data_IF_053806061952
#
_entry.id   IF_053806061952
#
_cell.length_a   1.000
_cell.length_b   1.000
_cell.length_c   1.000
_cell.angle_alpha   90.00
_cell.angle_beta   90.00
_cell.angle_gamma   90.00
#
_symmetry.space_group_name_H-M   'P 1'
#
loop_
_entity.id
_entity.type
_entity.pdbx_description
1 polymer ?
#
# COMPACT_ATOMS: atom_id res chain seq x y z
N UNK A 1 17.33 12.97 -5.64
CA UNK A 1 17.36 11.44 -6.95
C UNK A 1 16.78 10.64 -6.11
N UNK A 2 16.16 9.47 -6.81
CA UNK A 2 15.51 8.24 -6.76
C UNK A 2 16.17 7.34 -5.70
N UNK A 3 17.71 7.59 -5.35
CA UNK A 3 18.37 6.64 -4.52
C UNK A 3 18.25 7.36 -3.22
N UNK A 4 18.58 8.84 -3.51
CA UNK A 4 18.42 9.57 -2.13
C UNK A 4 17.26 9.48 -1.66
N UNK A 5 16.09 9.52 -2.28
CA UNK A 5 14.70 9.15 -1.39
C UNK A 5 14.43 7.89 -0.44
N UNK A 6 15.00 7.01 -1.00
CA UNK A 6 15.32 5.59 -0.27
C UNK A 6 16.01 5.42 0.66
N UNK A 7 17.05 6.63 1.47
CA UNK A 7 17.52 6.37 2.34
C UNK A 7 16.71 7.42 3.65
N UNK A 8 15.67 8.40 3.08
CA UNK A 8 15.15 9.73 3.61
C UNK A 8 14.55 8.58 5.00
N UNK A 9 14.90 8.87 6.17
CA UNK A 9 14.13 8.60 7.51
C UNK A 9 13.30 9.97 8.17
N UNK A 10 12.69 9.42 9.11
CA UNK A 10 11.43 9.78 9.67
C UNK A 10 12.33 11.15 10.75
N UNK A 11 14.16 10.75 10.81
CA UNK A 11 14.48 11.37 11.81
C UNK A 11 15.59 12.67 11.06
N UNK A 12 15.79 12.09 9.33
CA UNK A 12 16.16 13.31 8.69
C UNK A 12 14.69 14.37 8.93
N UNK A 13 13.52 14.31 8.34
CA UNK A 13 12.55 15.22 8.56
C UNK A 13 12.24 15.59 9.60
N UNK A 14 13.21 14.81 10.81
CA UNK A 14 13.17 15.78 12.16
C UNK A 14 14.01 16.92 12.31
N UNK A 15 15.17 16.25 12.47
CA UNK A 15 16.05 17.32 11.88
C UNK A 15 16.42 18.53 11.25
N UNK A 16 15.23 18.37 9.45
CA UNK A 16 15.50 19.37 8.84
C UNK A 16 14.17 20.32 9.41
N UNK A 17 13.26 20.16 10.31
CA UNK A 17 12.97 20.96 11.20
C UNK A 17 12.96 21.78 12.68
N UNK A 18 14.29 21.05 12.44
CA UNK A 18 15.08 21.91 14.06
C UNK A 18 14.40 20.47 15.32
N UNK A 19 14.59 19.56 14.83
CA UNK A 19 13.57 18.75 15.99
C UNK A 19 11.68 18.82 16.19
N UNK A 20 11.75 17.21 16.47
CA UNK A 20 9.69 17.43 16.71
C UNK A 20 9.51 16.79 18.12
N UNK A 21 8.68 17.35 18.79
CA UNK A 21 7.82 16.68 20.02
C UNK A 21 7.51 14.88 19.83
N UNK A 22 8.04 14.37 20.73
CA UNK A 22 7.46 13.15 20.75
C UNK A 22 5.83 12.87 20.25
N UNK A 23 5.27 13.59 20.41
CA UNK A 23 3.77 13.59 20.01
C UNK A 23 3.57 13.89 18.49
N UNK A 24 4.34 14.64 17.86
CA UNK A 24 4.67 14.84 16.04
C UNK A 24 5.63 14.02 15.59
N UNK A 25 6.14 12.83 16.24
CA UNK A 25 7.02 11.79 15.64
C UNK A 25 6.42 11.20 14.70
N UNK A 26 4.68 10.16 15.18
CA UNK A 26 4.53 9.62 14.47
C UNK A 26 4.12 10.24 13.27
N UNK A 27 3.74 11.25 12.78
CA UNK A 27 3.56 11.85 11.59
C UNK A 27 4.68 11.74 10.62
N UNK A 28 5.82 11.99 11.30
CA UNK A 28 6.96 11.97 10.54
C UNK A 28 7.60 10.61 9.91
N UNK A 29 6.89 9.28 10.73
CA UNK A 29 7.18 8.28 10.39
C UNK A 29 6.36 7.92 9.23
N UNK A 30 4.77 8.59 9.43
CA UNK A 30 3.67 7.63 8.33
C UNK A 30 4.40 9.19 7.40
N UNK A 31 4.90 9.69 7.30
CA UNK A 31 5.73 10.33 6.14
C UNK A 31 6.95 9.46 5.33
N UNK A 32 7.74 9.30 6.25
CA UNK A 32 8.96 8.67 5.73
C UNK A 32 7.94 7.16 5.03
N UNK A 33 7.48 6.78 6.02
CA UNK A 33 6.88 5.04 5.00
C UNK A 33 5.95 5.32 4.20
N UNK A 34 5.21 6.82 3.96
CA UNK A 34 4.18 6.94 2.35
C UNK A 34 5.54 7.68 1.56
N UNK A 35 6.57 8.29 2.04
CA UNK A 35 7.36 8.47 0.85
C UNK A 35 8.06 6.95 0.17
N UNK A 36 8.52 5.80 0.91
CA UNK A 36 9.00 4.69 0.72
C UNK A 36 8.45 3.97 -0.24
N UNK A 37 7.21 3.91 0.18
CA UNK A 37 6.10 2.93 -0.67
C UNK A 37 5.92 4.25 -2.24
N UNK A 38 5.86 5.39 -2.14
CA UNK A 38 5.94 5.97 -3.41
C UNK A 38 6.89 5.93 -4.69
N UNK A 39 8.38 5.80 -3.66
CA UNK A 39 9.65 5.33 -4.29
C UNK A 39 9.38 3.76 -5.15
N UNK A 40 9.47 2.69 -4.11
CA UNK A 40 8.89 1.34 -4.33
C UNK A 40 7.90 1.17 -5.71
N UNK A 41 6.73 1.84 -5.62
CA UNK A 41 5.79 1.93 -6.73
C UNK A 41 6.26 2.26 -8.04
N UNK A 42 6.96 3.58 -7.91
CA UNK A 42 7.31 4.58 -8.72
C UNK A 42 8.52 3.26 -9.65
N UNK A 43 9.36 2.70 -9.12
CA UNK A 43 10.21 1.79 -9.40
C UNK A 43 9.70 0.36 -10.00
N UNK A 44 8.77 -0.39 -9.14
CA UNK A 44 8.06 -1.75 -9.88
C UNK A 44 7.49 -0.91 -11.05
N UNK A 45 6.84 0.04 -11.27
CA UNK A 45 5.93 0.20 -12.22
C UNK A 45 7.11 0.85 -13.75
N UNK A 46 8.08 0.81 -13.08
CA UNK A 46 9.32 1.44 -14.19
C UNK A 46 10.03 0.15 -14.98
N UNK A 47 9.69 -0.90 -14.03
CA UNK A 47 10.84 -2.10 -14.49
C UNK A 47 11.90 -1.67 -13.41
N UNK A 48 12.39 -1.28 -12.60
CA UNK A 48 13.87 -0.84 -12.48
C UNK A 48 13.60 -1.70 -11.13
N UNK A 49 12.90 -2.33 -10.51
CA UNK A 49 13.19 -3.07 -9.05
C UNK A 49 14.15 -4.40 -9.21
N UNK A 50 14.97 -4.41 -8.53
CA UNK A 50 16.54 -5.40 -8.38
C UNK A 50 15.82 -6.25 -7.69
N UNK A 51 14.57 -7.28 -6.73
CA UNK A 51 14.66 -8.31 -6.30
C UNK A 51 13.06 -8.77 -6.71
N UNK A 52 13.42 -10.05 -6.83
CA UNK A 52 11.92 -11.11 -7.45
C UNK A 52 11.51 -11.60 -6.11
N UNK A 53 10.89 -11.26 -5.40
CA UNK A 53 10.38 -12.00 -4.52
C UNK A 53 9.21 -12.83 -4.99
N UNK A 54 8.78 -13.47 -4.71
CA UNK A 54 7.63 -14.59 -4.96
C UNK A 54 6.04 -13.92 -4.27
N UNK A 55 5.07 -13.05 -4.85
CA UNK A 55 4.08 -12.18 -3.87
C UNK A 55 2.99 -13.21 -3.45
N UNK A 56 3.52 -13.27 -1.61
CA UNK A 56 2.85 -13.99 -0.66
C UNK A 56 1.34 -13.70 -0.51
N UNK A 57 0.96 -13.98 -0.05
CA UNK A 57 0.07 -13.69 0.83
C UNK A 57 0.15 -12.77 1.92
N UNK A 58 0.75 -12.64 2.48
CA UNK A 58 1.74 -11.45 3.77
C UNK A 58 2.17 -10.33 3.29
N UNK A 59 2.56 -10.41 1.69
CA UNK A 59 3.09 -9.38 0.95
C UNK A 59 2.06 -8.61 0.68
N UNK A 60 1.00 -9.36 -0.08
CA UNK A 60 -0.32 -8.22 -0.58
C UNK A 60 -0.88 -8.02 0.62
N UNK A 61 -0.99 -8.48 2.18
CA UNK A 61 -1.41 -7.81 3.34
C UNK A 61 -0.75 -6.72 3.62
N UNK A 62 0.70 -6.47 3.51
CA UNK A 62 1.28 -5.67 4.05
C UNK A 62 1.36 -4.14 2.99
N UNK A 63 1.09 -4.41 1.31
CA UNK A 63 0.83 -3.43 0.70
C UNK A 63 -0.59 -3.28 1.17
N UNK A 64 -2.19 -4.01 1.30
CA UNK A 64 -2.75 -3.47 1.49
C UNK A 64 -2.92 -2.87 2.86
N UNK A 65 -2.50 -2.72 3.81
CA UNK A 65 -2.36 -1.84 4.58
C UNK A 65 -1.89 -0.51 4.31
N UNK A 66 -1.63 -0.21 3.71
CA UNK A 66 -1.17 1.15 3.01
C UNK A 66 -2.25 1.69 1.80
N UNK A 67 -3.17 1.05 1.82
CA UNK A 67 -4.71 1.48 1.25
C UNK A 67 -5.23 1.80 2.02
N UNK A 68 -5.66 3.66 2.24
CA UNK A 68 -7.01 4.36 3.14
C UNK A 68 -7.98 4.00 2.68
N UNK A 69 -9.37 3.73 4.01
CA UNK A 69 -10.69 4.19 4.16
C UNK A 69 -10.80 5.41 4.13
N UNK A 70 -11.06 6.05 3.12
CA UNK A 70 -11.79 7.23 3.21
C UNK A 70 -12.17 7.65 4.28
N UNK A 71 -13.56 6.51 4.68
CA UNK A 71 -14.85 6.87 5.47
C UNK A 71 -14.20 7.01 7.09
N UNK A 72 -13.33 5.81 7.49
CA UNK A 72 -12.76 6.06 8.91
C UNK A 72 -11.48 6.91 9.05
N UNK A 73 -10.34 6.83 7.91
CA UNK A 73 -9.43 7.24 8.26
C UNK A 73 -8.39 6.29 8.38
N UNK A 74 -8.51 4.99 8.71
CA UNK A 74 -8.16 3.39 9.07
C UNK A 74 -7.51 3.38 7.76
N UNK A 75 -6.62 2.07 7.15
CA UNK A 75 -6.40 1.43 6.65
C UNK A 75 -7.70 -0.23 6.04
N UNK A 76 -7.49 -0.25 5.29
CA UNK A 76 -8.59 -1.83 4.48
C UNK A 76 -8.41 -2.99 5.29
N UNK A 77 -7.30 -3.18 6.13
CA UNK A 77 -7.10 -3.83 6.81
C UNK A 77 -7.43 -3.86 7.84
N UNK A 78 -7.31 -3.03 8.66
CA UNK A 78 -7.62 -2.78 10.27
C UNK A 78 -9.39 -2.42 10.26
N UNK A 79 -9.40 -1.85 9.37
CA UNK A 79 -11.14 -1.14 9.46
C UNK A 79 -11.74 -2.63 8.67
N UNK A 80 -11.28 -4.11 8.51
CA UNK A 80 -11.79 -4.67 8.37
C UNK A 80 -12.73 -5.01 7.26
N UNK A 81 -12.54 -4.28 6.01
CA UNK A 81 -12.62 -4.26 4.76
C UNK A 81 -12.54 -5.32 4.25
N UNK A 82 -11.11 -5.83 4.05
CA UNK A 82 -10.53 -6.96 3.49
C UNK A 82 -10.82 -7.92 4.00
N UNK A 83 -12.14 -8.65 3.92
CA UNK A 83 -12.46 -10.49 4.28
C UNK A 83 -11.24 -11.58 4.20
N UNK A 84 -10.71 -11.90 2.88
CA UNK A 84 -10.02 -12.36 2.25
C UNK A 84 -9.21 -11.96 1.32
N UNK A 85 -7.45 -12.72 1.07
CA UNK A 85 -7.07 -12.92 -0.03
C UNK A 85 -5.92 -13.74 -0.18
N UNK A 86 -6.58 -14.15 -1.50
CA UNK A 86 -5.51 -15.26 -2.05
C UNK A 86 -4.90 -15.45 -3.41
N UNK A 87 -3.52 -15.88 -3.22
CA UNK A 87 -2.59 -15.69 -4.28
C UNK A 87 -1.94 -17.03 -4.94
N UNK A 88 -2.56 -17.27 -6.19
CA UNK A 88 -2.72 -18.48 -7.30
C UNK A 88 -1.63 -17.80 -8.34
N UNK A 89 -0.46 -18.82 -7.99
CA UNK A 89 0.64 -18.33 -9.60
C UNK A 89 1.00 -17.27 -9.66
N UNK A 90 0.26 -16.53 -10.22
CA UNK A 90 0.06 -15.06 -10.89
C UNK A 90 -0.98 -14.44 -10.97
N UNK A 91 -2.48 -14.69 -10.33
CA UNK A 91 -3.31 -14.25 -9.79
C UNK A 91 -3.93 -13.75 -8.47
N UNK A 92 -3.95 -12.52 -8.51
CA UNK A 92 -4.55 -12.01 -6.53
C UNK A 92 -5.94 -11.78 -6.93
N UNK A 93 -6.32 -12.76 -6.07
CA UNK A 93 -7.80 -12.56 -5.76
C UNK A 93 -8.04 -11.85 -4.65
N UNK A 94 -8.71 -10.81 -4.47
CA UNK A 94 -9.25 -9.85 -2.66
C UNK A 94 -10.60 -9.62 -2.78
N UNK A 95 -11.50 -10.74 -1.55
CA UNK A 95 -12.66 -10.29 -1.08
C UNK A 95 -13.16 -9.14 -0.52
N UNK A 96 -13.62 -7.97 -0.74
CA UNK A 96 -14.11 -6.67 -0.06
C UNK A 96 -15.35 -7.23 0.26
N UNK A 97 -15.31 -7.12 2.02
CA UNK A 97 -16.68 -7.19 2.89
C UNK A 97 -17.18 -5.64 3.09
N UNK A 98 -17.71 -4.81 1.75
CA UNK A 98 -17.94 -3.76 1.59
C UNK A 98 -19.06 -3.93 0.38
N UNK A 99 -20.53 -3.43 0.44
CA UNK A 99 -21.11 -3.39 -0.49
C UNK A 99 -20.88 -2.64 -1.95
N UNK A 100 -21.00 -3.52 -3.23
CA UNK A 100 -20.90 -2.79 -4.54
C UNK A 100 -21.43 -1.22 -4.69
N UNK A 101 -22.08 -0.61 -4.15
CA UNK A 101 -22.75 0.91 -3.89
C UNK A 101 -21.91 1.81 -3.27
N UNK A 102 -21.26 1.06 -2.42
CA UNK A 102 -20.10 2.46 -1.37
C UNK A 102 -19.72 2.89 -1.96
N UNK A 103 -19.42 4.34 -1.69
CA UNK A 103 -19.15 5.39 -2.39
C UNK A 103 -17.64 5.70 -2.41
N UNK A 104 -16.90 4.91 -1.67
CA UNK A 104 -15.66 5.25 -2.03
C UNK A 104 -15.11 3.47 -2.50
N UNK A 105 -16.10 2.27 -3.07
CA UNK A 105 -15.40 1.43 -3.85
C UNK A 105 -15.05 1.67 -5.04
N UNK A 106 -15.21 2.17 -5.71
CA UNK A 106 -14.00 2.46 -6.38
C UNK A 106 -12.87 3.03 -6.55
N UNK A 107 -12.72 4.00 -5.78
CA UNK A 107 -11.65 4.27 -5.50
C UNK A 107 -10.43 3.29 -4.45
N UNK A 108 -11.29 2.54 -3.69
CA UNK A 108 -10.43 1.72 -3.16
C UNK A 108 -9.75 0.47 -3.98
N UNK A 109 -10.85 0.50 -4.84
CA UNK A 109 -10.45 -1.06 -6.01
C UNK A 109 -9.51 -0.21 -6.84
N UNK A 110 -9.70 0.61 -7.06
CA UNK A 110 -8.07 2.03 -7.98
C UNK A 110 -6.94 1.65 -7.30
N UNK A 111 -7.26 1.88 -5.76
CA UNK A 111 -5.90 2.47 -5.15
C UNK A 111 -5.20 0.49 -5.06
N UNK A 112 -6.27 0.01 -4.58
CA UNK A 112 -5.96 -1.74 -4.20
C UNK A 112 -4.93 -2.16 -5.88
N UNK A 113 -5.55 -1.79 -7.44
CA UNK A 113 -5.20 -2.10 -8.35
C UNK A 113 -3.66 -1.65 -8.38
N UNK A 114 -3.68 -0.28 -8.52
CA UNK A 114 -2.31 0.64 -8.89
C UNK A 114 -1.17 -0.19 -7.70
N UNK A 115 -1.03 -0.65 -7.04
CA UNK A 115 -0.59 -1.69 -5.81
C UNK A 115 -0.13 -2.46 -6.08
N UNK A 116 -1.18 -3.58 -6.74
CA UNK A 116 -0.63 -4.55 -7.04
C UNK A 116 -0.35 -5.24 -8.24
N UNK A 117 -1.20 -4.40 -9.23
CA UNK A 117 -0.91 -4.70 -10.92
C UNK A 117 0.57 -4.62 -11.23
N UNK A 118 1.78 -4.25 -10.69
CA UNK A 118 2.89 -3.69 -11.03
C UNK A 118 3.97 -4.69 -10.22
N UNK A 119 3.46 -5.24 -9.32
CA UNK A 119 4.08 -7.04 -8.92
C UNK A 119 4.47 -7.52 -10.00
N UNK A 120 5.96 -8.02 -10.25
CA UNK A 120 6.92 -8.55 -11.12
C UNK A 120 5.92 -9.58 -11.80
N UNK A 121 5.41 -10.48 -11.15
CA UNK A 121 4.98 -12.14 -10.79
C UNK A 121 2.99 -11.95 -10.90
N UNK A 122 2.46 -10.73 -10.90
CA UNK A 122 1.00 -10.48 -11.26
C UNK A 122 0.47 -10.59 -12.23
N UNK A 123 0.04 -11.04 -13.13
CA UNK A 123 -1.00 -10.70 -14.10
C UNK A 123 -1.86 -10.05 -14.14
N UNK A 124 -2.50 -10.97 -13.30
CA UNK A 124 -4.44 -10.55 -13.28
C UNK A 124 -4.54 -10.22 -11.51
N UNK A 125 -5.53 -9.07 -11.29
CA UNK A 125 -5.90 -8.79 -9.96
C UNK A 125 -6.85 -8.97 -9.80
N UNK A 126 -8.40 -9.83 -9.32
CA UNK A 126 -9.49 -9.57 -8.99
C UNK A 126 -9.73 -9.09 -7.61
N UNK A 127 -10.97 -8.28 -7.96
CA UNK A 127 -11.03 -7.99 -6.67
C UNK A 127 -13.13 -7.92 -6.35
N UNK A 128 -13.63 -8.38 -5.89
CA UNK A 128 -15.23 -8.81 -5.51
C UNK A 128 -15.83 -8.56 -4.40
N UNK A 129 -16.99 -7.93 -4.41
CA UNK A 129 -17.25 -7.25 -3.60
C UNK A 129 -18.18 -8.03 -2.54
N UNK A 130 -18.05 -8.39 -1.34
CA UNK A 130 -19.29 -9.82 -1.12
C UNK A 130 -19.31 -8.92 0.33
N UNK A 131 -20.67 -8.29 1.10
CA UNK A 131 -21.27 -8.17 1.91
C UNK A 131 -21.79 -9.55 2.63
#
# INVERSE_FOLDING_TARGET
>A
TVEEAKNITWKDAAEALGGLPPVKVHCSVLAADALHSAVELYLEKNGLTKEHEPTTVDKVYERLSHVMNPETGIDIVKSKIVKSVVVNSHVVEIVLNIPETFQFGENIKEEILERLQYLWDVKEVKILFKE
#
